data_IF_676080358241
#
_entry.id   IF_676080358241
#
_cell.length_a   1.000
_cell.length_b   1.000
_cell.length_c   1.000
_cell.angle_alpha   90.00
_cell.angle_beta   90.00
_cell.angle_gamma   90.00
#
_symmetry.space_group_name_H-M   'P 1'
#
loop_
_entity.id
_entity.type
_entity.pdbx_description
1 polymer ?
#
# COMPACT_ATOMS: atom_id res chain seq x y z
N UNK A 1 -9.10 -5.69 -19.70
CA UNK A 1 -9.77 -4.89 -18.72
C UNK A 1 -10.26 -3.57 -18.97
N UNK A 2 -10.11 -2.50 -19.79
CA UNK A 2 -11.01 -1.41 -20.03
C UNK A 2 -12.05 -1.25 -20.73
N UNK A 3 -11.60 -2.72 -21.95
CA UNK A 3 -12.74 -3.28 -22.80
C UNK A 3 -14.01 -3.97 -22.30
N UNK A 4 -13.81 -4.64 -21.17
CA UNK A 4 -15.16 -5.18 -20.18
C UNK A 4 -15.72 -4.01 -19.55
N UNK A 5 -14.66 -3.56 -18.45
CA UNK A 5 -14.83 -2.51 -17.45
C UNK A 5 -15.93 -1.17 -18.14
N UNK A 6 -15.87 -0.65 -19.09
CA UNK A 6 -16.25 0.81 -19.92
C UNK A 6 -14.99 1.80 -18.78
N UNK A 7 -15.16 2.74 -19.56
CA UNK A 7 -14.84 3.57 -19.02
C UNK A 7 -14.75 4.34 -17.50
N UNK A 8 -15.65 4.26 -16.91
CA UNK A 8 -16.08 4.58 -15.24
C UNK A 8 -15.33 3.72 -14.81
N UNK A 9 -15.75 2.56 -14.74
CA UNK A 9 -15.15 1.47 -13.96
C UNK A 9 -13.60 1.57 -14.26
N UNK A 10 -13.27 1.36 -15.02
CA UNK A 10 -11.53 1.10 -15.50
C UNK A 10 -10.85 2.56 -14.95
N UNK A 11 -11.59 3.67 -14.76
CA UNK A 11 -11.06 5.06 -14.28
C UNK A 11 -10.56 4.64 -12.87
N UNK A 12 -11.59 4.38 -11.87
CA UNK A 12 -12.09 4.02 -10.48
C UNK A 12 -11.06 2.73 -10.40
N UNK A 13 -11.04 1.68 -11.22
CA UNK A 13 -9.57 0.65 -10.56
C UNK A 13 -8.39 1.38 -10.91
N UNK A 14 -8.55 2.16 -12.15
CA UNK A 14 -7.12 2.63 -12.16
C UNK A 14 -6.42 3.49 -11.47
N UNK A 15 -7.24 4.73 -10.39
CA UNK A 15 -7.19 4.91 -9.31
C UNK A 15 -7.48 4.34 -8.27
N UNK A 16 -7.39 3.42 -8.20
CA UNK A 16 -7.35 2.54 -7.25
C UNK A 16 -5.99 2.06 -6.81
N UNK A 17 -5.22 1.63 -8.04
CA UNK A 17 -4.09 1.38 -8.32
C UNK A 17 -2.89 2.13 -8.08
N UNK A 18 -3.54 3.67 -8.43
CA UNK A 18 -2.66 4.73 -8.25
C UNK A 18 -2.39 4.98 -6.40
N UNK A 19 -3.45 4.58 -5.78
CA UNK A 19 -3.51 4.79 -4.42
C UNK A 19 -2.77 4.24 -3.84
N UNK A 20 -2.46 3.11 -4.43
CA UNK A 20 -1.95 1.94 -3.58
C UNK A 20 -0.23 2.08 -4.39
N UNK A 21 -0.01 2.60 -4.97
CA UNK A 21 0.98 3.07 -5.59
C UNK A 21 1.91 3.77 -4.76
N UNK A 22 1.24 5.44 -4.52
CA UNK A 22 1.65 6.15 -4.05
C UNK A 22 1.27 6.46 -2.50
N UNK A 23 1.01 4.91 -2.14
CA UNK A 23 0.27 4.85 -0.72
C UNK A 23 1.50 4.99 0.25
N UNK A 24 3.02 4.77 -0.03
CA UNK A 24 4.42 4.78 0.53
C UNK A 24 4.15 6.16 0.85
N UNK A 25 3.74 7.36 0.28
CA UNK A 25 3.89 8.44 0.78
C UNK A 25 3.35 9.04 2.00
N UNK A 26 2.46 7.67 2.80
CA UNK A 26 1.70 7.77 4.17
C UNK A 26 2.68 7.47 4.78
N UNK A 27 3.74 6.96 4.75
CA UNK A 27 5.11 6.77 5.59
C UNK A 27 6.23 7.80 6.03
N UNK A 28 5.56 8.67 5.56
CA UNK A 28 6.43 9.91 6.11
C UNK A 28 7.76 9.99 5.96
N UNK A 29 8.13 9.09 4.83
CA UNK A 29 9.82 8.98 4.97
C UNK A 29 10.37 7.81 5.70
N UNK A 30 9.39 6.93 6.56
CA UNK A 30 9.91 5.90 7.49
C UNK A 30 10.74 4.76 6.76
N UNK A 31 10.25 4.33 6.02
CA UNK A 31 10.75 3.48 4.84
C UNK A 31 12.25 3.76 5.01
N UNK A 32 12.81 4.98 4.49
CA UNK A 32 14.07 5.41 4.44
C UNK A 32 14.94 5.71 4.89
N UNK A 33 14.45 5.78 6.18
CA UNK A 33 14.77 5.85 7.39
C UNK A 33 15.37 4.79 8.37
N UNK A 34 14.69 3.79 7.95
CA UNK A 34 14.56 2.21 8.40
C UNK A 34 15.54 1.49 7.85
N UNK A 35 15.65 1.90 6.54
CA UNK A 35 16.76 1.29 5.41
C UNK A 35 18.18 2.05 6.36
N UNK A 36 18.13 3.40 6.34
CA UNK A 36 19.55 4.00 6.99
C UNK A 36 19.93 3.60 7.99
N UNK A 37 18.98 3.41 9.13
CA UNK A 37 19.30 2.80 10.31
C UNK A 37 19.88 1.56 10.65
N UNK A 38 19.07 0.95 9.98
CA UNK A 38 19.34 -0.66 9.79
C UNK A 38 21.20 -1.09 8.97
N UNK A 39 21.03 -0.24 7.86
CA UNK A 39 22.46 -0.42 7.11
C UNK A 39 23.24 0.37 8.39
N UNK A 40 23.41 1.26 9.44
CA UNK A 40 24.44 1.76 10.06
C UNK A 40 24.61 0.63 11.28
N UNK A 41 23.62 0.16 12.09
CA UNK A 41 23.42 -0.32 13.05
C UNK A 41 24.10 -2.26 12.61
N UNK A 42 23.97 -2.30 11.60
CA UNK A 42 24.70 -3.62 10.65
C UNK A 42 24.92 -4.83 11.86
N UNK A 43 26.11 -4.11 12.58
CA UNK A 43 26.30 -5.60 13.69
C UNK A 43 25.94 -5.32 14.91
N UNK A 44 25.13 -3.96 15.07
CA UNK A 44 24.42 -4.40 16.37
C UNK A 44 22.62 -4.74 16.26
N UNK A 45 22.34 -6.15 16.40
CA UNK A 45 21.33 -7.02 16.74
C UNK A 45 20.59 -6.05 17.74
N UNK A 46 20.68 -5.39 18.78
CA UNK A 46 19.96 -5.11 19.79
C UNK A 46 19.45 -4.06 19.43
N UNK A 47 20.28 -2.99 18.21
CA UNK A 47 19.46 -2.06 17.72
C UNK A 47 18.81 -1.90 16.76
N UNK A 48 19.18 -2.66 16.21
CA UNK A 48 18.21 -3.35 14.70
C UNK A 48 17.03 -3.44 15.56
N UNK A 49 16.93 -4.14 16.41
CA UNK A 49 15.49 -4.83 16.59
C UNK A 49 14.81 -3.68 17.44
N UNK A 50 14.97 -2.53 18.18
CA UNK A 50 14.14 -1.16 18.93
C UNK A 50 14.41 -0.37 17.44
N UNK A 51 15.30 -0.49 16.43
CA UNK A 51 14.43 0.38 15.24
C UNK A 51 13.23 0.30 14.40
N UNK A 52 13.63 -1.60 14.51
CA UNK A 52 12.38 -2.15 13.62
C UNK A 52 11.00 -2.22 14.59
N UNK A 53 11.13 -2.00 16.01
CA UNK A 53 10.13 -2.41 16.95
C UNK A 53 9.32 -0.94 16.47
N UNK A 54 10.41 0.00 16.80
CA UNK A 54 9.28 1.32 17.16
C UNK A 54 8.94 1.71 15.60
N UNK A 55 9.86 1.19 14.75
CA UNK A 55 9.21 1.63 13.12
C UNK A 55 7.71 0.89 12.82
N UNK A 56 7.56 -0.33 13.25
CA UNK A 56 6.55 -1.21 13.14
C UNK A 56 5.03 -0.51 13.69
N UNK A 57 5.64 0.33 15.07
CA UNK A 57 4.55 1.01 16.01
C UNK A 57 4.23 2.08 15.39
N UNK A 58 5.07 3.04 14.87
CA UNK A 58 4.77 4.27 14.42
C UNK A 58 3.75 3.68 13.04
N UNK A 59 4.49 3.26 12.11
CA UNK A 59 3.42 2.70 11.23
C UNK A 59 2.45 2.06 10.68
N UNK A 60 2.00 1.47 12.08
CA UNK A 60 0.54 1.14 12.57
C UNK A 60 -0.02 2.38 12.66
N UNK A 61 -0.01 3.32 13.66
CA UNK A 61 -0.53 4.53 13.87
C UNK A 61 -0.66 5.00 12.45
N UNK A 62 0.18 5.54 11.51
CA UNK A 62 0.23 6.31 10.56
C UNK A 62 -0.81 5.74 9.19
N UNK A 63 -0.71 4.03 9.04
CA UNK A 63 -1.41 3.41 8.55
C UNK A 63 -2.88 3.29 9.07
N UNK A 64 -3.27 3.14 9.84
CA UNK A 64 -4.37 2.78 10.31
C UNK A 64 -4.98 4.54 10.07
N UNK A 65 -4.83 5.89 10.57
CA UNK A 65 -4.49 7.15 10.29
C UNK A 65 -5.17 7.21 8.77
N UNK A 66 -4.21 6.82 7.62
CA UNK A 66 -4.44 7.04 6.41
C UNK A 66 -5.93 5.94 5.59
N UNK A 67 -6.12 4.53 6.71
CA UNK A 67 -6.58 3.98 5.97
C UNK A 67 -8.53 4.48 6.29
N UNK A 68 -8.30 5.09 7.93
CA UNK A 68 -9.33 5.43 8.48
C UNK A 68 -10.32 6.35 7.79
N UNK A 69 -9.04 7.99 7.10
CA UNK A 69 -9.32 8.74 6.33
C UNK A 69 -9.82 8.38 5.28
N UNK A 70 -9.22 7.46 4.30
CA UNK A 70 -10.09 6.80 2.96
C UNK A 70 -11.09 6.23 3.42
N UNK A 71 -11.50 5.75 4.90
CA UNK A 71 -12.65 4.38 4.82
C UNK A 71 -13.62 5.75 5.22
N UNK A 72 -13.82 6.82 5.64
CA UNK A 72 -14.76 7.63 6.31
C UNK A 72 -14.88 9.13 4.75
N UNK A 73 -14.26 8.98 3.65
CA UNK A 73 -13.60 9.83 2.90
C UNK A 73 -14.62 8.83 1.42
N UNK A 74 -14.39 7.99 1.50
CA UNK A 74 -14.63 6.89 0.42
C UNK A 74 -16.09 7.77 -0.44
N UNK A 75 -17.22 7.80 0.10
CA UNK A 75 -18.31 8.52 -0.25
C UNK A 75 -18.26 9.11 -0.54
N UNK A 76 -17.20 10.37 -0.23
CA UNK A 76 -17.37 12.16 -0.31
C UNK A 76 -16.22 11.89 -2.01
N UNK A 77 -15.41 10.92 -1.97
CA UNK A 77 -14.28 10.34 -2.97
C UNK A 77 -15.35 9.86 -4.41
N UNK A 78 -16.32 9.41 -4.06
CA UNK A 78 -16.77 8.34 -4.96
C UNK A 78 -17.98 9.97 -5.91
N UNK A 79 -18.27 10.99 -5.37
CA UNK A 79 -18.85 11.53 -5.63
C UNK A 79 -18.14 13.03 -6.14
N UNK A 80 -16.91 13.04 -5.87
CA UNK A 80 -15.67 13.97 -6.41
C UNK A 80 -15.33 13.15 -7.66
N UNK A 81 -15.15 12.00 -7.97
CA UNK A 81 -14.87 11.44 -9.06
C UNK A 81 -16.56 11.30 -10.25
N UNK A 82 -17.46 11.92 -9.78
CA UNK A 82 -18.90 11.91 -10.52
C UNK A 82 -19.04 10.74 -11.18
N UNK A 83 -18.96 9.65 -10.24
CA UNK A 83 -19.76 7.80 -10.17
C UNK A 83 -20.98 8.64 -10.72
N UNK A 84 -21.83 7.77 -11.18
CA UNK A 84 -23.20 7.31 -11.75
C UNK A 84 -23.61 6.76 -10.49
N UNK A 85 -25.21 7.64 -10.56
CA UNK A 85 -26.00 6.59 -9.26
C UNK A 85 -25.86 5.33 -9.34
N UNK A 86 -25.79 4.35 -10.42
CA UNK A 86 -25.59 2.88 -10.92
C UNK A 86 -24.34 2.38 -10.38
N UNK A 87 -23.54 2.97 -10.14
CA UNK A 87 -22.10 2.28 -9.53
C UNK A 87 -21.45 3.13 -8.08
N UNK A 88 -22.42 3.93 -7.90
CA UNK A 88 -21.84 4.91 -6.33
C UNK A 88 -21.76 4.02 -5.24
N UNK A 89 -22.57 2.57 -4.97
CA UNK A 89 -22.62 1.88 -4.30
C UNK A 89 -21.33 0.95 -4.34
N UNK A 90 -21.37 0.69 -4.82
CA UNK A 90 -20.18 -0.42 -5.45
C UNK A 90 -19.07 0.10 -5.70
N UNK A 91 -18.81 1.47 -6.09
CA UNK A 91 -17.09 1.94 -6.10
C UNK A 91 -17.40 2.53 -4.39
N UNK A 92 -18.10 2.77 -3.60
CA UNK A 92 -17.75 3.65 -2.47
C UNK A 92 -17.20 2.13 -1.57
N UNK A 93 -18.30 0.69 -1.49
CA UNK A 93 -17.74 -0.41 -1.02
C UNK A 93 -15.85 -0.56 -1.40
N UNK A 94 -16.00 -0.26 -2.74
CA UNK A 94 -14.65 -0.60 -2.87
C UNK A 94 -13.36 -0.19 -2.42
N UNK A 95 -13.55 1.31 -2.48
CA UNK A 95 -12.96 2.51 -2.35
C UNK A 95 -12.32 2.01 -0.17
N UNK A 96 -13.71 1.81 0.17
CA UNK A 96 -13.64 1.40 1.69
C UNK A 96 -12.79 -0.22 2.25
N UNK A 97 -12.69 -1.39 0.58
CA UNK A 97 -11.96 -2.70 0.78
C UNK A 97 -10.67 -1.91 0.76
N UNK A 98 -10.39 -0.94 -0.42
CA UNK A 98 -8.85 -0.28 -0.62
C UNK A 98 -8.22 -0.05 0.50
N UNK A 99 -8.84 0.97 1.58
CA UNK A 99 -8.71 1.41 2.65
C UNK A 99 -8.43 0.52 3.84
N UNK A 100 -9.05 -0.86 3.69
CA UNK A 100 -8.54 -1.64 4.81
C UNK A 100 -7.56 -2.40 4.36
N UNK A 101 -6.51 -2.04 2.97
CA UNK A 101 -5.63 -3.14 2.40
C UNK A 101 -4.16 -1.81 2.75
N UNK A 102 -4.38 -0.85 3.29
CA UNK A 102 -3.21 0.46 3.13
C UNK A 102 -2.73 -0.11 4.43
N UNK A 103 -2.91 -0.38 6.18
CA UNK A 103 -2.11 -0.51 7.13
C UNK A 103 -1.21 -2.21 6.71
N UNK A 104 -1.90 -3.15 5.94
CA UNK A 104 -0.78 -4.00 5.33
C UNK A 104 0.25 -3.58 4.07
N UNK A 105 -0.35 -3.22 3.60
CA UNK A 105 0.72 -2.89 2.64
C UNK A 105 2.27 -2.20 3.18
N UNK A 106 1.56 -1.09 4.33
CA UNK A 106 2.29 -0.17 4.84
C UNK A 106 3.55 -0.82 5.51
N UNK A 107 2.51 -1.56 6.64
CA UNK A 107 3.59 -2.78 7.43
C UNK A 107 3.91 -3.08 6.85
N UNK A 108 4.10 -4.02 5.46
CA UNK A 108 5.08 -4.71 4.70
C UNK A 108 6.05 -3.87 4.09
N UNK A 109 5.73 -2.73 3.92
CA UNK A 109 6.65 -2.04 3.00
C UNK A 109 8.20 -1.58 4.31
N UNK A 110 7.92 -1.64 5.82
CA UNK A 110 8.75 -1.18 6.73
C UNK A 110 9.45 -2.39 6.87
N UNK A 111 8.36 -3.67 6.82
CA UNK A 111 9.49 -5.14 7.07
C UNK A 111 10.47 -5.45 5.65
N UNK A 112 10.19 -4.99 3.96
CA UNK A 112 10.42 -5.38 3.12
C UNK A 112 12.57 -4.14 3.27
N UNK A 113 11.92 -2.80 4.17
CA UNK A 113 13.16 -1.66 4.02
C UNK A 113 14.11 -2.32 4.84
N UNK A 114 13.62 -3.07 6.25
CA UNK A 114 14.52 -4.21 6.98
C UNK A 114 15.70 -4.71 5.86
N UNK A 115 14.78 -5.82 4.82
CA UNK A 115 15.72 -6.59 3.95
C UNK A 115 16.89 -5.75 3.43
N UNK A 116 16.60 -3.96 2.68
CA UNK A 116 16.83 -3.41 1.59
C UNK A 116 17.97 -2.98 2.74
N UNK A 117 17.63 -2.69 4.04
CA UNK A 117 19.33 -2.26 4.50
C UNK A 117 19.61 -3.12 5.26
N UNK A 118 19.87 -4.22 5.28
CA UNK A 118 20.33 -5.40 5.21
C UNK A 118 21.22 -6.06 4.32
N UNK A 119 20.68 -5.30 3.16
CA UNK A 119 21.66 -5.40 1.72
C UNK A 119 20.97 -7.07 0.80
N UNK A 120 20.10 -7.60 1.88
CA UNK A 120 19.14 -8.75 1.55
C UNK A 120 18.87 -8.40 -0.08
N UNK A 121 19.03 -8.05 -0.88
CA UNK A 121 18.25 -7.54 -2.25
C UNK A 121 17.89 -8.21 -3.03
N UNK A 122 18.70 -9.53 -2.63
CA UNK A 122 17.80 -11.27 -3.58
C UNK A 122 16.61 -11.72 -3.12
N UNK A 123 16.31 -11.63 -1.97
CA UNK A 123 14.98 -11.90 -1.25
C UNK A 123 14.11 -10.85 -1.42
N UNK A 124 14.32 -9.59 -1.06
CA UNK A 124 14.04 -8.83 -1.70
C UNK A 124 12.93 -8.46 -2.96
N UNK A 125 14.25 -9.09 -4.05
CA UNK A 125 13.57 -8.64 -5.30
C UNK A 125 12.57 -10.20 -5.56
N UNK A 126 12.88 -11.10 -5.01
CA UNK A 126 11.82 -12.55 -5.49
C UNK A 126 10.09 -12.21 -5.18
N UNK A 127 10.13 -11.38 -3.72
CA UNK A 127 9.15 -10.96 -2.79
C UNK A 127 8.67 -10.04 -3.93
N UNK A 128 9.45 -9.19 -4.08
CA UNK A 128 8.49 -8.23 -5.32
C UNK A 128 8.48 -8.72 -6.61
N UNK A 129 8.77 -9.36 -7.53
CA UNK A 129 8.64 -10.18 -8.49
C UNK A 129 7.20 -11.44 -8.57
N UNK A 130 7.01 -11.89 -7.47
CA UNK A 130 6.03 -12.32 -7.44
C UNK A 130 4.82 -12.05 -7.09
N UNK A 131 4.91 -10.88 -5.91
CA UNK A 131 3.53 -10.53 -5.93
C UNK A 131 3.45 -8.97 -6.74
N UNK A 132 4.54 -8.32 -7.77
CA UNK A 132 3.84 -7.66 -9.27
C UNK A 132 3.42 -8.58 -9.70
N UNK A 133 3.75 -9.69 -10.42
CA UNK A 133 3.12 -10.64 -10.81
C UNK A 133 1.74 -11.07 -10.63
N UNK A 134 1.75 -11.43 -9.15
CA UNK A 134 0.07 -11.74 -8.85
C UNK A 134 -0.60 -10.20 -8.84
N UNK A 135 -0.40 -8.87 -8.56
CA UNK A 135 -1.23 -8.04 -9.15
C UNK A 135 -1.30 -7.72 -10.74
N UNK A 136 -0.67 -7.76 -11.31
CA UNK A 136 -0.64 -7.90 -12.52
C UNK A 136 -1.50 -8.95 -13.19
N UNK A 137 -1.48 -10.01 -13.04
CA UNK A 137 -2.11 -11.28 -13.31
C UNK A 137 -3.84 -11.43 -12.74
N UNK A 138 -3.10 -11.03 -11.77
CA UNK A 138 -4.94 -11.85 -10.52
C UNK A 138 -6.46 -10.76 -11.60
N UNK A 139 -6.43 -9.70 -11.48
CA UNK A 139 -6.92 -8.82 -12.49
C UNK A 139 -7.93 -9.36 -13.99
N UNK A 140 -6.87 -10.27 -14.47
CA UNK A 140 -7.25 -11.09 -16.17
C UNK A 140 -7.55 -12.37 -15.38
N UNK A 141 -7.83 -13.02 -14.19
CA UNK A 141 -8.47 -14.09 -14.19
C UNK A 141 -9.92 -13.78 -13.48
N UNK A 142 -10.15 -12.55 -13.15
CA UNK A 142 -11.36 -12.54 -12.32
C UNK A 142 -12.00 -11.33 -13.28
N UNK A 143 -11.98 -11.40 -14.97
CA UNK A 143 -12.72 -10.30 -15.69
C UNK A 143 -13.37 -11.34 -16.76
#
# INVERSE_FOLDING_TARGET
MGRKLGPELFGVFTLALAVVGYASIFDAGLTRAVIREVAIEKDNEENKLKIISSATVVIIYLSLAASLLLFFFSGHIALLLNISETFFHNVSVSLKILAASIPLFLITQIWLSILEGEERFGLLNIYKSITGAILAISPALFI
#
